data_IF_618578754642
#
_entry.id   IF_618578754642
#
_cell.length_a   1.000
_cell.length_b   1.000
_cell.length_c   1.000
_cell.angle_alpha   90.00
_cell.angle_beta   90.00
_cell.angle_gamma   90.00
#
_symmetry.space_group_name_H-M   'P 1'
#
loop_
_entity.id
_entity.type
_entity.pdbx_description
1 polymer ?
#
# COMPACT_ATOMS: atom_id res chain seq x y z
N UNK A 1 -17.01 -20.98 3.80
CA UNK A 1 -15.99 -20.75 2.43
C UNK A 1 -15.73 -19.40 2.99
N UNK A 2 -16.83 -17.96 2.56
CA UNK A 2 -16.22 -17.03 3.16
C UNK A 2 -15.57 -16.26 4.56
N UNK A 3 -15.82 -16.84 5.55
CA UNK A 3 -15.38 -16.96 6.72
C UNK A 3 -13.90 -17.60 6.38
N UNK A 4 -13.41 -18.21 6.08
CA UNK A 4 -12.38 -18.89 5.50
C UNK A 4 -11.47 -18.09 4.69
N UNK A 5 -11.98 -17.75 3.83
CA UNK A 5 -11.80 -16.30 2.42
C UNK A 5 -11.10 -15.17 3.46
N UNK A 6 -11.68 -14.70 4.27
CA UNK A 6 -11.94 -13.22 5.07
C UNK A 6 -10.34 -13.77 5.87
N UNK A 7 -10.32 -14.79 6.74
CA UNK A 7 -9.25 -15.12 7.59
C UNK A 7 -8.29 -15.42 6.87
N UNK A 8 -7.91 -16.02 5.62
CA UNK A 8 -6.48 -16.13 4.72
C UNK A 8 -6.22 -14.64 4.51
N UNK A 9 -7.30 -13.57 3.82
CA UNK A 9 -6.84 -12.39 3.29
C UNK A 9 -6.58 -11.51 4.71
N UNK A 10 -7.38 -11.85 5.95
CA UNK A 10 -6.94 -11.17 6.80
C UNK A 10 -5.11 -11.46 7.49
N UNK A 11 -5.00 -12.48 7.29
CA UNK A 11 -3.42 -13.17 7.27
C UNK A 11 -2.67 -12.46 6.55
N UNK A 12 -2.84 -12.42 5.80
CA UNK A 12 -2.03 -12.03 3.93
C UNK A 12 -2.24 -10.28 3.99
N UNK A 13 -2.66 -9.81 4.80
CA UNK A 13 -3.18 -8.40 4.68
C UNK A 13 -1.17 -7.48 4.18
N UNK A 14 -2.17 -7.07 3.14
CA UNK A 14 -0.97 -5.53 1.98
C UNK A 14 -0.33 -7.28 0.65
N UNK A 15 -0.52 -8.47 0.83
CA UNK A 15 0.58 -9.36 0.07
C UNK A 15 -0.36 -8.88 -1.64
N UNK A 16 0.28 -9.43 -2.33
CA UNK A 16 0.17 -9.35 -3.89
C UNK A 16 -0.98 -10.61 -3.61
N UNK A 17 -2.30 -10.73 -4.13
CA UNK A 17 -2.65 -11.56 -4.94
C UNK A 17 -3.35 -11.87 -6.39
N UNK A 18 -3.88 -12.73 -6.52
CA UNK A 18 -4.60 -13.34 -8.06
C UNK A 18 -6.00 -13.64 -7.75
N UNK A 19 -7.32 -13.80 -8.32
CA UNK A 19 -7.72 -14.63 -8.29
C UNK A 19 -7.83 -16.21 -8.61
N UNK A 20 -7.00 -16.39 -9.36
CA UNK A 20 -5.96 -17.86 -9.59
C UNK A 20 -5.61 -18.70 -8.30
N UNK A 21 -4.53 -17.39 -7.80
CA UNK A 21 -3.94 -18.31 -6.75
C UNK A 21 -5.25 -18.57 -5.54
N UNK A 22 -5.89 -17.63 -5.34
CA UNK A 22 -6.47 -17.98 -4.54
C UNK A 22 -7.62 -18.57 -4.58
N UNK A 23 -8.11 -19.52 -5.52
CA UNK A 23 -8.94 -20.17 -6.31
C UNK A 23 -8.00 -21.52 -5.87
N UNK A 24 -7.04 -21.67 -6.15
CA UNK A 24 -5.84 -22.83 -6.33
C UNK A 24 -5.81 -22.97 -4.56
N UNK A 25 -5.65 -22.09 -4.08
CA UNK A 25 -5.46 -22.52 -2.41
C UNK A 25 -6.39 -22.70 -1.70
N UNK A 26 -7.66 -22.30 -1.77
CA UNK A 26 -9.06 -21.97 -1.24
C UNK A 26 -9.89 -23.32 -1.59
N UNK A 27 -9.54 -24.32 -2.89
CA UNK A 27 -10.74 -25.02 -3.74
C UNK A 27 -11.81 -24.39 -3.99
N UNK A 28 -12.04 -23.12 -3.79
CA UNK A 28 -13.49 -22.37 -4.25
C UNK A 28 -13.00 -21.61 -5.57
N UNK A 29 -14.24 -21.51 -6.08
CA UNK A 29 -14.68 -21.31 -7.75
C UNK A 29 -14.42 -19.62 -8.38
N UNK A 30 -13.11 -19.58 -9.08
CA UNK A 30 -12.41 -18.00 -8.75
C UNK A 30 -14.33 -17.24 -9.06
N UNK A 31 -14.96 -17.07 -9.61
CA UNK A 31 -16.14 -16.47 -9.89
C UNK A 31 -16.76 -15.94 -8.28
N UNK A 32 -16.82 -16.96 -7.68
CA UNK A 32 -17.28 -17.12 -6.32
C UNK A 32 -16.53 -16.32 -5.07
N UNK A 33 -14.57 -16.14 -5.70
CA UNK A 33 -14.03 -15.79 -4.66
C UNK A 33 -14.18 -14.41 -5.13
N UNK A 34 -14.33 -13.81 -6.58
CA UNK A 34 -14.38 -12.20 -6.75
C UNK A 34 -15.96 -12.14 -6.20
N UNK A 35 -16.87 -12.34 -6.49
CA UNK A 35 -18.21 -12.20 -5.54
C UNK A 35 -17.56 -11.56 -4.00
N UNK A 36 -17.24 -12.87 -3.35
CA UNK A 36 -16.71 -12.85 -1.69
C UNK A 36 -16.15 -11.64 -1.71
N UNK A 37 -14.65 -11.08 -2.43
CA UNK A 37 -13.99 -10.27 -2.51
C UNK A 37 -14.68 -8.78 -2.66
N UNK A 38 -15.55 -8.73 -3.37
CA UNK A 38 -16.87 -8.31 -3.22
C UNK A 38 -17.37 -7.39 -2.44
N UNK A 39 -18.00 -8.68 -2.04
CA UNK A 39 -18.93 -8.33 -0.66
C UNK A 39 -17.90 -7.73 0.46
N UNK A 40 -16.92 -8.49 0.83
CA UNK A 40 -15.87 -8.12 2.11
C UNK A 40 -15.82 -6.36 1.41
N UNK A 41 -15.38 -5.88 0.59
CA UNK A 41 -15.30 -4.53 0.16
C UNK A 41 -16.54 -3.65 0.24
N UNK A 42 -17.26 -3.92 -0.34
CA UNK A 42 -18.74 -3.46 0.25
C UNK A 42 -19.19 -3.51 1.28
N UNK A 43 -18.77 -4.31 2.48
CA UNK A 43 -18.95 -4.10 4.05
C UNK A 43 -17.81 -3.54 4.92
N UNK A 44 -16.74 -2.93 4.04
CA UNK A 44 -15.96 -2.13 4.82
C UNK A 44 -14.71 -2.73 5.57
N UNK A 45 -14.50 -4.26 5.24
CA UNK A 45 -13.44 -5.05 5.93
C UNK A 45 -12.46 -4.78 5.36
N UNK A 46 -12.17 -4.88 3.86
CA UNK A 46 -10.86 -5.15 3.00
C UNK A 46 -11.09 -3.65 1.92
N UNK A 47 -9.79 -3.48 1.65
CA UNK A 47 -9.85 -2.73 0.24
C UNK A 47 -8.98 -3.53 -0.32
N UNK A 48 -9.26 -3.44 -2.01
CA UNK A 48 -8.61 -4.20 -3.30
C UNK A 48 -7.70 -2.52 -3.50
N UNK A 49 -6.80 -2.74 -3.64
CA UNK A 49 -5.97 -2.12 -4.51
C UNK A 49 -5.00 -2.30 -5.33
N UNK A 50 -5.39 -1.74 -6.62
CA UNK A 50 -4.88 -2.27 -7.89
C UNK A 50 -3.93 -1.73 -8.15
N UNK A 51 -2.69 -2.62 -8.96
CA UNK A 51 -1.26 -2.27 -9.39
C UNK A 51 -1.26 -1.64 -10.90
N UNK A 52 -0.26 -1.17 -10.93
CA UNK A 52 0.50 -0.30 -11.99
C UNK A 52 1.73 -0.95 -12.12
N UNK A 53 2.27 -0.75 -13.29
CA UNK A 53 3.63 -0.69 -13.57
C UNK A 53 4.81 0.04 -13.50
N UNK A 54 6.27 0.43 -13.60
CA UNK A 54 6.93 1.39 -13.21
C UNK A 54 7.14 2.58 -14.36
N UNK A 55 5.65 2.48 -15.16
CA UNK A 55 5.00 3.72 -15.78
C UNK A 55 4.07 4.52 -15.19
N UNK A 56 3.72 3.66 -13.89
CA UNK A 56 2.15 3.92 -13.11
C UNK A 56 1.06 3.72 -14.75
N UNK A 57 1.01 3.44 -15.36
CA UNK A 57 -0.16 3.03 -16.42
C UNK A 57 -0.90 2.31 -15.70
N UNK A 58 -2.05 1.54 -15.92
CA UNK A 58 -3.13 0.99 -15.32
C UNK A 58 -3.12 -0.08 -16.38
N UNK A 59 -2.86 -1.59 -16.22
CA UNK A 59 -3.05 -2.30 -17.04
C UNK A 59 -4.76 -2.38 -17.43
N UNK A 60 -5.19 -3.29 -18.93
CA UNK A 60 -6.45 -3.31 -18.83
C UNK A 60 -6.88 -4.52 -18.09
N UNK A 61 -6.22 -5.47 -17.97
CA UNK A 61 -6.22 -6.37 -16.87
C UNK A 61 -4.98 -7.09 -16.28
N UNK A 62 -5.88 -6.68 -15.05
CA UNK A 62 -4.86 -6.39 -14.04
C UNK A 62 -5.39 -7.87 -13.36
N UNK A 63 -4.40 -9.13 -13.42
CA UNK A 63 -4.30 -10.39 -13.12
C UNK A 63 -3.97 -10.17 -11.53
N UNK A 64 -3.62 -9.61 -11.07
CA UNK A 64 -2.67 -9.24 -9.44
C UNK A 64 -2.80 -7.57 -8.65
N UNK A 65 -3.40 -8.06 -7.57
CA UNK A 65 -3.64 -7.08 -6.95
C UNK A 65 -3.21 -7.12 -5.53
N UNK A 66 -2.97 -5.83 -4.78
CA UNK A 66 -2.96 -6.34 -3.41
C UNK A 66 -4.62 -6.05 -2.58
N UNK A 67 -4.12 -6.68 -0.86
CA UNK A 67 -5.73 -6.68 -0.10
C UNK A 67 -5.43 -6.22 0.96
N UNK A 68 -5.67 -4.93 1.65
CA UNK A 68 -5.36 -4.39 2.82
C UNK A 68 -7.27 -4.30 3.74
N UNK A 69 -6.49 -5.27 4.85
CA UNK A 69 -7.97 -4.75 5.71
C UNK A 69 -8.23 -3.47 6.12
N UNK A 70 -9.04 -2.74 6.17
CA UNK A 70 -9.87 -1.75 6.45
C UNK A 70 -8.84 -1.00 8.10
N UNK A 71 -8.90 -1.97 8.81
CA UNK A 71 -8.87 -1.84 9.96
C UNK A 71 -7.68 -2.93 10.44
N UNK A 72 -6.38 -2.64 10.52
CA UNK A 72 -5.22 -3.68 11.20
C UNK A 72 -5.77 -4.36 12.13
N UNK A 73 -6.45 -3.59 13.57
CA UNK A 73 -7.14 -4.33 14.47
C UNK A 73 -7.81 -5.60 14.18
N UNK A 74 -8.89 -5.80 13.00
CA UNK A 74 -9.14 -7.24 12.31
C UNK A 74 -8.24 -8.25 12.56
N UNK A 75 -6.79 -7.79 12.26
CA UNK A 75 -5.73 -9.34 11.70
C UNK A 75 -5.32 -9.85 13.58
N UNK A 76 -5.49 -8.57 14.77
CA UNK A 76 -5.17 -8.78 16.01
C UNK A 76 -5.99 -9.44 16.33
N UNK A 77 -7.93 -9.39 16.28
CA UNK A 77 -8.66 -10.04 17.01
C UNK A 77 -9.40 -11.51 16.49
N UNK A 78 -8.33 -11.84 15.05
CA UNK A 78 -8.59 -13.26 13.87
C UNK A 78 -7.08 -13.72 14.66
N UNK A 79 -6.25 -13.56 14.62
CA UNK A 79 -4.89 -14.37 15.42
C UNK A 79 -4.20 -13.75 16.71
N UNK A 80 -3.27 -13.93 16.71
CA UNK A 80 -2.18 -13.23 18.49
C UNK A 80 -2.48 -11.91 17.83
N UNK A 81 -1.51 -10.86 18.60
CA UNK A 81 -1.07 -9.58 18.45
C UNK A 81 0.37 -9.74 18.05
N UNK A 82 0.62 -9.18 16.75
CA UNK A 82 2.03 -9.19 16.71
C UNK A 82 2.66 -7.94 17.18
N UNK A 83 4.00 -8.72 17.61
CA UNK A 83 4.96 -7.80 18.49
C UNK A 83 5.65 -7.13 17.59
N UNK A 84 6.54 -5.98 17.98
CA UNK A 84 7.37 -4.95 17.51
C UNK A 84 8.72 -5.58 16.33
N UNK A 85 8.76 -7.24 17.54
CA UNK A 85 9.84 -8.07 16.91
C UNK A 85 9.73 -9.00 16.11
N UNK A 86 8.49 -8.99 15.52
CA UNK A 86 7.99 -9.94 14.59
C UNK A 86 8.25 -10.06 12.92
N UNK A 87 8.40 -10.67 12.33
CA UNK A 87 8.87 -10.50 10.99
C UNK A 87 8.00 -9.58 10.07
N UNK A 88 6.85 -10.09 10.41
CA UNK A 88 5.31 -9.11 9.84
C UNK A 88 4.75 -8.20 10.46
N UNK A 89 5.78 -7.19 11.43
CA UNK A 89 5.00 -6.31 11.95
C UNK A 89 5.12 -5.04 10.29
N UNK A 90 6.14 -5.29 9.44
CA UNK A 90 5.72 -4.43 8.65
C UNK A 90 4.78 -4.14 7.45
N UNK A 91 4.58 -5.59 7.53
CA UNK A 91 2.99 -6.20 6.60
C UNK A 91 1.90 -4.76 6.98
N UNK A 92 2.16 -5.39 8.63
CA UNK A 92 0.70 -4.70 9.62
C UNK A 92 1.44 -3.03 9.71
N UNK A 93 2.18 -2.13 10.11
CA UNK A 93 2.72 -1.17 9.40
C UNK A 93 1.74 -0.64 7.87
N UNK A 94 2.16 -1.43 7.03
CA UNK A 94 1.96 -0.70 5.80
C UNK A 94 0.10 -0.77 5.77
N UNK A 95 -0.50 -1.58 6.08
CA UNK A 95 -2.00 -2.09 6.61
C UNK A 95 -2.60 -1.17 6.86
N UNK A 96 -1.77 -0.37 8.81
CA UNK A 96 -2.33 0.65 9.39
C UNK A 96 -2.46 1.95 8.59
N UNK A 97 -1.01 2.15 7.92
CA UNK A 97 -1.34 3.44 6.97
C UNK A 97 -1.71 4.02 5.69
N UNK A 98 -2.52 2.33 5.19
CA UNK A 98 -3.06 2.24 3.48
C UNK A 98 -4.68 2.43 4.21
N UNK A 99 -5.00 1.71 5.82
CA UNK A 99 -6.56 2.36 6.38
C UNK A 99 -6.68 3.86 6.57
N UNK A 100 -6.06 4.51 6.50
CA UNK A 100 -5.67 6.01 6.44
C UNK A 100 -6.47 6.60 5.28
N UNK A 101 -5.52 5.97 4.22
CA UNK A 101 -6.13 6.76 2.72
C UNK A 101 -7.40 6.16 2.41
N UNK A 102 -8.36 5.19 2.79
CA UNK A 102 -9.10 4.21 2.30
C UNK A 102 -10.66 5.44 2.10
N UNK A 103 -10.49 6.25 3.07
CA UNK A 103 -11.59 7.45 2.95
C UNK A 103 -11.17 8.46 2.29
N UNK A 104 -10.18 8.64 1.65
CA UNK A 104 -9.58 9.53 1.19
C UNK A 104 -10.10 9.50 -0.63
N UNK A 105 -10.67 10.40 -1.39
CA UNK A 105 -10.66 11.01 -2.92
C UNK A 105 -9.38 10.61 -3.41
N UNK A 106 -9.40 10.43 -4.42
CA UNK A 106 -8.07 10.00 -5.39
C UNK A 106 -7.93 8.64 -5.61
N UNK A 107 -7.30 8.40 -6.63
CA UNK A 107 -6.63 7.11 -7.12
C UNK A 107 -5.52 6.74 -6.31
N UNK A 108 -5.15 5.76 -6.00
CA UNK A 108 -3.89 5.14 -5.04
C UNK A 108 -3.54 3.74 -5.81
N UNK A 109 -2.74 3.59 -5.80
CA UNK A 109 -1.81 2.49 -6.07
C UNK A 109 -0.90 2.03 -5.65
N UNK A 110 -0.28 0.67 -5.98
CA UNK A 110 0.97 0.33 -6.02
C UNK A 110 1.75 0.04 -6.99
N UNK A 111 2.75 0.16 -6.96
CA UNK A 111 3.97 -0.15 -8.57
C UNK A 111 4.85 -1.12 -8.38
N UNK A 112 4.12 -2.61 -9.33
CA UNK A 112 5.18 -3.94 -9.43
C UNK A 112 5.48 -3.90 -10.61
N UNK A 113 6.69 -4.31 -10.43
CA UNK A 113 7.46 -4.48 -11.94
C UNK A 113 8.40 -5.60 -11.92
N UNK A 114 8.40 -6.28 -13.28
CA UNK A 114 9.46 -7.09 -13.88
C UNK A 114 9.49 -7.16 -15.11
N UNK A 115 10.81 -6.41 -15.72
CA UNK A 115 11.59 -6.45 -16.70
C UNK A 115 12.43 -6.57 -17.22
N UNK A 116 12.74 -8.21 -18.07
CA UNK A 116 14.03 -8.40 -17.73
C UNK A 116 14.11 -8.59 -16.58
N UNK A 117 16.06 -8.25 -15.98
CA UNK A 117 16.28 -8.54 -14.99
C UNK A 117 15.75 -7.83 -13.56
N UNK A 118 15.06 -6.41 -14.07
CA UNK A 118 14.85 -5.46 -12.95
C UNK A 118 13.34 -6.08 -12.74
N UNK A 119 13.39 -6.01 -11.12
CA UNK A 119 12.03 -6.56 -10.20
C UNK A 119 12.40 -5.19 -9.28
N UNK A 120 10.73 -4.62 -9.00
CA UNK A 120 10.77 -3.81 -8.18
C UNK A 120 9.46 -3.36 -7.60
N UNK A 121 9.42 -3.02 -6.50
CA UNK A 121 8.44 -2.15 -6.05
C UNK A 121 8.24 -1.11 -5.31
N UNK A 122 7.13 -0.19 -5.20
CA UNK A 122 6.86 1.11 -4.35
C UNK A 122 5.40 0.84 -3.72
N UNK A 123 5.53 1.12 -2.83
CA UNK A 123 4.35 0.44 -1.65
C UNK A 123 2.77 1.34 -2.12
N UNK A 124 2.55 3.21 -2.63
CA UNK A 124 1.82 3.65 -2.44
C UNK A 124 2.42 4.29 -3.31
N UNK A 125 1.71 4.61 -4.68
CA UNK A 125 1.49 5.37 -5.59
C UNK A 125 0.36 6.43 -5.63
N UNK A 126 0.39 7.82 -5.59
CA UNK A 126 -0.98 8.34 -6.36
C UNK A 126 -1.09 8.74 -7.52
N UNK A 127 -2.11 8.28 -8.31
CA UNK A 127 -1.93 8.36 -9.84
C UNK A 127 -2.85 9.43 -10.42
N UNK A 128 -2.41 10.21 -11.16
CA UNK A 128 -3.56 11.70 -11.99
C UNK A 128 -4.45 10.99 -12.35
N UNK A 129 -5.42 11.15 -12.42
CA UNK A 129 -6.46 10.33 -13.43
C UNK A 129 -6.61 10.75 -14.24
N UNK A 130 -6.20 12.22 -15.23
CA UNK A 130 -6.73 12.73 -16.13
C UNK A 130 -5.33 12.76 -17.08
N UNK A 131 -4.33 12.74 -16.70
CA UNK A 131 -2.86 12.11 -16.88
C UNK A 131 -2.53 11.11 -16.99
N UNK A 132 -2.77 9.80 -16.40
CA UNK A 132 -2.64 8.55 -15.84
C UNK A 132 -1.03 8.52 -16.00
N UNK A 133 -0.36 9.26 -14.95
CA UNK A 133 0.54 9.52 -14.35
C UNK A 133 0.74 9.57 -12.90
N UNK A 134 1.85 9.05 -11.92
CA UNK A 134 2.25 9.47 -11.11
C UNK A 134 2.58 10.90 -10.32
N UNK A 135 2.22 11.69 -9.49
CA UNK A 135 2.51 12.39 -8.94
C UNK A 135 3.34 12.43 -7.42
N UNK A 136 3.20 11.44 -7.14
CA UNK A 136 3.72 11.06 -5.57
C UNK A 136 3.69 9.60 -5.78
N UNK A 137 5.13 8.99 -4.44
CA UNK A 137 5.25 8.06 -3.83
C UNK A 137 5.63 7.93 -2.71
N UNK A 138 5.39 6.53 -1.79
CA UNK A 138 5.57 6.68 -0.45
C UNK A 138 6.29 5.68 -0.79
N UNK A 139 7.70 4.93 -0.17
CA UNK A 139 7.63 3.75 0.32
C UNK A 139 7.59 3.21 1.70
N UNK A 140 6.67 2.23 2.33
CA UNK A 140 6.65 2.09 3.73
C UNK A 140 7.89 1.14 3.85
N UNK A 141 8.53 1.65 5.36
CA UNK A 141 9.43 0.80 6.11
C UNK A 141 9.32 0.91 7.57
N UNK A 142 9.16 0.03 7.77
CA UNK A 142 9.06 -0.39 9.52
C UNK A 142 11.12 -0.41 10.09
N UNK A 143 12.07 0.71 9.42
CA UNK A 143 13.51 0.37 9.87
C UNK A 143 13.51 1.65 9.59
N UNK A 144 14.71 2.32 10.64
CA UNK A 144 15.65 3.46 10.46
C UNK A 144 16.31 3.39 9.45
N UNK A 145 16.91 2.07 9.19
CA UNK A 145 18.36 1.47 8.20
C UNK A 145 18.33 2.56 6.89
N UNK A 146 17.27 2.70 6.57
CA UNK A 146 16.72 3.55 5.57
C UNK A 146 16.97 4.76 5.10
N UNK A 147 16.66 5.02 6.44
CA UNK A 147 17.34 6.63 6.46
C UNK A 147 18.88 7.54 6.63
N UNK A 148 19.29 6.12 7.26
CA UNK A 148 21.18 6.02 7.39
C UNK A 148 21.55 5.45 5.97
N UNK A 149 21.14 4.82 5.10
CA UNK A 149 21.56 4.24 3.79
C UNK A 149 20.30 4.27 3.14
N UNK A 150 19.96 5.65 2.32
CA UNK A 150 19.10 5.96 1.21
C UNK A 150 19.44 5.28 -0.22
N UNK A 151 20.11 5.30 -0.66
CA UNK A 151 20.83 4.73 -1.82
C UNK A 151 20.07 2.75 -1.79
N UNK A 152 19.89 2.26 -0.46
CA UNK A 152 19.34 0.81 -0.49
C UNK A 152 17.93 0.77 -1.09
N UNK A 153 17.08 2.19 -1.23
CA UNK A 153 16.20 2.26 -1.91
C UNK A 153 15.58 2.30 -3.33
N UNK A 154 16.52 1.34 -3.92
CA UNK A 154 16.87 1.59 -5.47
C UNK A 154 15.62 0.98 -6.31
N UNK A 155 14.46 0.61 -5.84
CA UNK A 155 13.33 0.45 -6.75
C UNK A 155 12.39 1.94 -6.42
N UNK A 156 12.76 2.59 -5.15
CA UNK A 156 11.75 4.13 -5.43
C UNK A 156 12.70 4.84 -5.91
N UNK A 157 14.16 4.89 -6.21
CA UNK A 157 14.95 5.58 -7.03
C UNK A 157 15.01 5.29 -8.69
N UNK A 158 14.55 4.12 -8.61
CA UNK A 158 14.19 3.49 -10.45
C UNK A 158 13.07 4.12 -10.62
N UNK A 159 11.84 3.80 -9.59
CA UNK A 159 10.75 4.43 -10.29
C UNK A 159 10.63 5.94 -10.10
N UNK A 160 11.08 6.63 -9.81
CA UNK A 160 11.34 8.48 -9.49
C UNK A 160 11.92 9.02 -10.66
N UNK A 161 12.77 8.00 -11.07
CA UNK A 161 13.79 8.77 -12.31
C UNK A 161 13.19 8.30 -13.60
N UNK A 162 12.21 6.84 -13.54
CA UNK A 162 11.20 6.95 -14.65
C UNK A 162 10.13 7.87 -14.75
N UNK A 163 9.64 8.34 -13.98
CA UNK A 163 8.52 8.92 -13.71
C UNK A 163 8.34 10.37 -13.24
N UNK A 164 9.72 10.71 -13.29
CA UNK A 164 10.21 12.58 -13.41
C UNK A 164 9.65 12.86 -11.71
N UNK A 165 9.38 11.97 -10.88
CA UNK A 165 9.01 12.56 -9.29
C UNK A 165 10.09 13.35 -9.11
N UNK A 166 10.00 14.38 -8.89
CA UNK A 166 11.36 14.99 -8.37
C UNK A 166 11.45 14.76 -6.58
N UNK A 167 10.40 14.08 -6.14
CA UNK A 167 10.10 14.04 -4.15
C UNK A 167 9.47 12.92 -4.26
N UNK A 168 10.02 11.90 -3.02
CA UNK A 168 9.34 10.72 -2.66
C UNK A 168 9.14 11.11 -0.74
N UNK A 169 8.30 10.31 -0.37
CA UNK A 169 8.12 9.76 0.96
C UNK A 169 8.55 8.34 1.20
N UNK A 170 9.51 8.66 2.22
CA UNK A 170 9.85 7.13 3.19
C UNK A 170 8.94 7.26 4.76
N UNK A 171 8.81 6.09 4.77
CA UNK A 171 8.53 5.94 6.37
C UNK A 171 9.61 5.23 6.89
N UNK A 172 9.88 5.22 8.40
CA UNK A 172 10.49 4.62 9.44
C UNK A 172 10.00 4.48 10.70
N UNK A 173 10.95 4.02 11.83
CA UNK A 173 10.44 3.79 12.85
C UNK A 173 10.43 5.13 13.44
N UNK A 174 11.88 6.01 13.78
CA UNK A 174 11.53 7.12 14.46
C UNK A 174 12.23 8.21 13.61
N UNK A 175 13.22 7.97 12.88
CA UNK A 175 14.24 8.88 12.12
C UNK A 175 13.45 9.63 11.25
N UNK A 176 13.47 11.08 11.12
CA UNK A 176 12.36 11.74 10.37
C UNK A 176 13.59 13.37 9.77
N UNK A 177 13.49 13.61 8.25
CA UNK A 177 14.29 14.38 7.99
C UNK A 177 14.27 14.63 6.47
N UNK A 178 15.07 15.11 6.17
CA UNK A 178 15.11 15.45 4.33
C UNK A 178 16.63 14.81 3.67
N UNK A 179 16.44 14.10 2.60
CA UNK A 179 17.88 13.47 1.98
C UNK A 179 17.98 14.27 1.03
N UNK A 180 18.76 14.53 0.40
CA UNK A 180 19.16 15.04 -1.25
C UNK A 180 20.06 14.13 -1.73
N UNK A 181 19.12 13.74 -2.97
CA UNK A 181 20.13 12.43 -3.75
C UNK A 181 20.41 12.97 -5.22
N UNK A 182 20.55 12.19 -5.42
CA UNK A 182 20.91 12.84 -7.33
C UNK A 182 20.01 12.57 -8.34
N UNK A 183 18.94 11.92 -7.70
CA UNK A 183 17.82 11.69 -8.58
C UNK A 183 16.83 12.08 -7.76
N UNK A 184 16.64 13.12 -6.83
CA UNK A 184 15.42 14.11 -6.08
C UNK A 184 15.34 13.65 -4.69
N UNK A 185 14.83 14.63 -4.15
CA UNK A 185 14.59 14.49 -2.29
C UNK A 185 13.60 13.81 -1.99
N UNK A 186 14.34 12.51 -0.97
CA UNK A 186 13.48 11.71 0.15
C UNK A 186 13.05 12.45 1.26
N UNK A 187 11.92 12.82 1.60
CA UNK A 187 11.58 13.06 2.92
C UNK A 187 11.13 11.83 4.15
N UNK A 188 11.72 11.57 4.68
CA UNK A 188 11.39 10.81 5.76
C UNK A 188 11.11 10.68 6.73
N UNK A 189 9.86 10.23 7.05
CA UNK A 189 8.76 10.47 8.30
C UNK A 189 8.42 9.14 9.41
N UNK A 190 8.48 9.41 10.99
CA UNK A 190 7.81 8.02 11.37
C UNK A 190 7.00 7.46 10.54
N UNK A 191 6.68 6.20 10.77
CA UNK A 191 5.15 5.70 10.79
C UNK A 191 4.32 6.40 10.96
N UNK A 192 4.07 6.06 12.53
CA UNK A 192 2.88 6.89 13.16
C UNK A 192 2.81 7.95 12.75
N UNK A 193 3.69 8.94 12.89
CA UNK A 193 3.14 10.36 12.52
C UNK A 193 2.83 10.47 11.37
N UNK A 194 3.25 9.62 10.04
CA UNK A 194 2.82 9.43 8.47
C UNK A 194 1.30 9.11 8.81
N UNK A 195 0.83 8.05 9.37
CA UNK A 195 -0.50 8.32 9.43
C UNK A 195 -1.18 8.80 10.27
N UNK A 196 -0.88 9.40 11.26
CA UNK A 196 -1.82 10.24 12.06
C UNK A 196 -2.11 11.40 11.30
N UNK A 197 -1.04 11.88 10.16
CA UNK A 197 -1.11 12.88 9.32
C UNK A 197 -1.98 12.88 8.50
N UNK A 198 -2.14 11.61 7.70
CA UNK A 198 -2.75 10.82 6.69
C UNK A 198 -4.29 10.92 7.24
N UNK A 199 -4.64 10.68 8.60
CA UNK A 199 -5.56 10.49 9.16
C UNK A 199 -6.53 11.80 9.05
N UNK A 200 -5.69 12.40 9.96
CA UNK A 200 -6.13 13.96 10.41
C UNK A 200 -6.49 14.91 9.39
N UNK A 201 -5.76 14.98 8.38
CA UNK A 201 -5.64 15.39 6.77
C UNK A 201 -7.34 15.05 6.36
N UNK A 202 -7.33 13.96 6.66
CA UNK A 202 -8.79 13.02 6.04
C UNK A 202 -10.02 13.62 7.02
N UNK A 203 -9.70 14.11 8.21
CA UNK A 203 -10.85 14.28 8.61
C UNK A 203 -11.34 15.54 8.67
N UNK A 204 -9.93 16.97 8.26
CA UNK A 204 -10.07 18.14 8.21
C UNK A 204 -11.26 18.26 6.74
N UNK A 205 -10.74 17.56 5.56
CA UNK A 205 -11.55 17.35 4.30
C UNK A 205 -12.50 17.23 4.39
N UNK A 206 -13.22 16.21 4.79
CA UNK A 206 -14.34 15.44 5.71
C UNK A 206 -15.08 16.74 6.34
N UNK A 207 -14.78 17.30 7.08
CA UNK A 207 -15.29 18.71 8.17
C UNK A 207 -15.18 19.47 7.09
N UNK A 208 -14.82 20.36 6.27
CA UNK A 208 -14.86 21.22 4.85
C UNK A 208 -15.99 20.77 3.86
N UNK A 209 -15.93 19.31 3.70
CA UNK A 209 -17.22 18.90 2.87
C UNK A 209 -18.73 19.08 3.89
N UNK A 210 -18.51 18.74 4.43
CA UNK A 210 -19.61 19.41 5.61
C UNK A 210 -20.35 20.20 6.05
N UNK A 211 -19.43 21.56 5.86
CA UNK A 211 -19.41 22.71 6.48
C UNK A 211 -19.15 23.16 8.06
N UNK A 212 -18.18 22.62 8.90
CA UNK A 212 -18.04 22.15 9.73
C UNK A 212 -16.57 22.77 10.42
#
# INVERSE_FOLDING_TARGET
ELNSLFTMIAYHSGMEFSYESMSKESGVKKETIRRYVQYLEAAFLIKVVTRTDDTAKRFQRQTTFKIYLTNPSLRCALFEPIKIMDGNIGDMIETAIYSQWIPRKGHIAYANWKIGRSQGEVDLVGINDALQKPYWAVEIKWSDRFFDRPSELSSLQFFMEKNHLLQALVTSISKGGVKEMDFGTLHFIPSACYAYTVGENTLRQARKSFGL
#
